data_IF_747027787324
#
_entry.id   IF_747027787324
#
_cell.length_a   1.000
_cell.length_b   1.000
_cell.length_c   1.000
_cell.angle_alpha   90.00
_cell.angle_beta   90.00
_cell.angle_gamma   90.00
#
_symmetry.space_group_name_H-M   'P 1'
#
loop_
_entity.id
_entity.type
_entity.pdbx_description
1 polymer ?
#
# COMPACT_ATOMS: atom_id res chain seq x y z
N UNK A 1 -3.88 -39.95 3.92
CA UNK A 1 -2.92 -39.28 4.89
C UNK A 1 -2.26 -38.42 3.63
N UNK A 2 -1.64 -37.08 3.99
CA UNK A 2 -1.02 -36.58 3.46
C UNK A 2 0.33 -36.02 4.50
N UNK A 3 1.37 -37.00 4.24
CA UNK A 3 2.23 -36.29 5.06
C UNK A 3 3.35 -35.45 4.39
N UNK A 4 3.34 -34.03 4.67
CA UNK A 4 4.21 -33.00 4.40
C UNK A 4 5.48 -33.01 5.62
N UNK A 5 6.90 -33.91 5.07
CA UNK A 5 7.42 -34.04 5.95
C UNK A 5 8.67 -32.42 5.53
N UNK A 6 8.51 -31.32 5.63
CA UNK A 6 9.74 -30.01 6.06
C UNK A 6 10.80 -30.46 6.65
N UNK A 7 11.88 -30.87 6.01
CA UNK A 7 13.56 -31.29 5.89
C UNK A 7 13.88 -29.92 6.36
N UNK A 8 14.08 -29.19 7.58
CA UNK A 8 14.66 -28.13 8.06
C UNK A 8 15.85 -28.88 9.00
N UNK A 9 16.87 -27.84 8.29
CA UNK A 9 18.49 -28.46 8.76
C UNK A 9 18.89 -27.95 10.82
N UNK A 10 17.68 -26.79 11.06
CA UNK A 10 17.43 -26.64 12.26
C UNK A 10 16.75 -27.02 12.90
N UNK A 11 16.62 -27.64 14.03
CA UNK A 11 15.57 -28.32 14.89
C UNK A 11 14.62 -26.98 16.00
N UNK A 12 15.38 -26.00 15.80
CA UNK A 12 14.98 -24.95 16.91
C UNK A 12 15.00 -23.64 16.74
N UNK A 13 13.86 -23.06 16.81
CA UNK A 13 13.89 -21.10 17.12
C UNK A 13 13.26 -20.71 16.02
N UNK A 14 12.51 -19.40 15.94
CA UNK A 14 11.60 -18.50 15.78
C UNK A 14 12.48 -17.94 14.27
N UNK A 15 13.76 -17.87 14.55
CA UNK A 15 14.67 -17.04 13.93
C UNK A 15 15.41 -16.79 12.40
N UNK A 16 15.16 -18.25 11.97
CA UNK A 16 15.93 -18.92 11.00
C UNK A 16 14.98 -18.80 9.28
N UNK A 17 14.52 -17.90 9.28
CA UNK A 17 14.17 -18.13 8.20
C UNK A 17 14.94 -17.63 7.02
N UNK A 18 15.73 -16.85 7.04
CA UNK A 18 16.82 -16.61 6.25
C UNK A 18 17.52 -17.70 5.50
N UNK A 19 18.16 -18.87 6.51
CA UNK A 19 18.73 -20.02 6.27
C UNK A 19 17.68 -20.84 6.03
N UNK A 20 16.38 -20.64 6.31
CA UNK A 20 15.66 -22.06 5.01
C UNK A 20 15.88 -22.71 4.00
N UNK A 21 15.95 -23.73 3.81
CA UNK A 21 15.84 -24.75 2.24
C UNK A 21 14.67 -23.84 1.75
N UNK A 22 13.46 -24.04 1.93
CA UNK A 22 12.54 -23.73 1.58
C UNK A 22 12.16 -21.73 0.72
N UNK A 23 13.31 -21.46 1.55
CA UNK A 23 12.79 -19.80 1.71
C UNK A 23 12.37 -18.88 0.53
N UNK A 24 12.83 -19.97 -0.91
CA UNK A 24 12.41 -19.08 -2.29
C UNK A 24 10.78 -19.77 -2.46
N UNK A 25 10.46 -20.70 -1.43
CA UNK A 25 8.70 -20.59 -2.05
C UNK A 25 8.21 -20.97 -0.81
N UNK A 26 8.50 -20.56 -0.02
CA UNK A 26 7.79 -19.94 1.63
C UNK A 26 6.74 -18.87 0.95
N UNK A 27 5.27 -19.49 1.09
CA UNK A 27 3.78 -18.78 0.41
C UNK A 27 4.17 -17.52 1.51
N UNK A 28 4.57 -18.08 3.35
CA UNK A 28 4.30 -16.82 4.33
C UNK A 28 5.51 -15.93 3.70
N UNK A 29 6.88 -15.28 3.04
CA UNK A 29 7.43 -15.31 2.73
C UNK A 29 7.52 -14.33 2.07
N UNK A 30 6.60 -15.00 0.69
CA UNK A 30 5.96 -14.67 -0.64
C UNK A 30 5.22 -13.57 -0.12
N UNK A 31 4.41 -13.46 0.46
CA UNK A 31 2.81 -12.42 0.74
C UNK A 31 3.22 -11.72 2.23
N UNK A 32 3.91 -12.34 3.41
CA UNK A 32 4.52 -10.98 4.33
C UNK A 32 5.33 -10.26 4.13
N UNK A 33 6.42 -10.40 3.12
CA UNK A 33 7.72 -10.03 3.33
C UNK A 33 8.15 -10.39 1.47
N UNK A 34 7.24 -10.24 1.19
CA UNK A 34 7.02 -10.28 -0.85
C UNK A 34 8.68 -9.32 -1.34
N UNK A 35 9.60 -10.17 -1.89
CA UNK A 35 11.05 -9.82 -1.83
C UNK A 35 10.56 -8.45 -3.37
N UNK A 36 11.19 -7.78 -2.92
CA UNK A 36 11.60 -7.29 -4.05
C UNK A 36 12.87 -7.33 -4.92
N UNK A 37 12.82 -7.56 -6.49
CA UNK A 37 13.30 -7.72 -7.34
C UNK A 37 15.09 -7.35 -7.68
N UNK A 38 14.59 -5.68 -7.36
CA UNK A 38 16.02 -4.82 -7.43
C UNK A 38 15.63 -3.51 -6.22
N UNK A 39 15.98 -4.07 -5.29
CA UNK A 39 15.70 -3.31 -4.15
C UNK A 39 16.66 -2.11 -3.68
N UNK A 40 16.46 -1.11 -3.77
CA UNK A 40 17.22 0.29 -3.61
C UNK A 40 18.02 -0.22 -2.49
N UNK A 41 19.01 0.53 -2.08
CA UNK A 41 19.86 0.42 -1.03
C UNK A 41 19.56 0.62 0.28
N UNK A 42 18.83 1.69 0.47
CA UNK A 42 18.33 2.32 1.80
C UNK A 42 16.45 1.46 2.05
N UNK A 43 16.09 0.52 1.51
CA UNK A 43 14.77 -0.49 1.82
C UNK A 43 15.29 -1.64 2.49
N UNK A 44 14.78 -2.09 3.58
CA UNK A 44 15.77 -2.61 4.60
C UNK A 44 14.31 -3.62 5.07
N UNK A 45 13.42 -4.11 4.50
CA UNK A 45 12.26 -5.04 4.00
C UNK A 45 10.99 -4.30 4.63
N UNK A 46 10.73 -3.49 3.23
CA UNK A 46 9.20 -3.37 3.42
C UNK A 46 8.46 -4.35 2.71
N UNK A 47 7.35 -5.04 3.16
CA UNK A 47 6.77 -5.50 2.05
C UNK A 47 5.45 -4.76 1.79
N UNK A 48 5.46 -4.80 0.00
CA UNK A 48 4.91 -3.76 -0.29
C UNK A 48 3.28 -4.66 -1.92
N UNK A 49 3.81 -6.42 -1.50
CA UNK A 49 2.67 -6.82 -2.17
C UNK A 49 1.70 -6.87 -1.44
N UNK A 50 1.12 -6.07 -0.52
CA UNK A 50 -0.43 -6.02 -0.12
C UNK A 50 -0.71 -4.74 0.48
N UNK A 51 -2.02 -4.45 1.09
CA UNK A 51 -2.33 -3.62 2.05
C UNK A 51 -3.54 -3.86 2.24
N UNK A 52 -3.80 -3.75 3.76
CA UNK A 52 -5.06 -4.12 4.43
C UNK A 52 -5.46 -2.40 4.59
N UNK A 53 -6.51 -2.24 4.15
CA UNK A 53 -7.74 -0.98 4.71
C UNK A 53 -8.79 -1.42 5.55
N UNK A 54 -9.18 -0.67 6.30
CA UNK A 54 -10.10 -0.71 7.43
C UNK A 54 -10.54 1.10 7.49
N UNK A 55 -11.47 1.24 7.08
CA UNK A 55 -12.33 2.95 7.31
C UNK A 55 -13.33 2.60 8.75
N UNK A 56 -13.63 1.09 9.23
CA UNK A 56 -14.48 1.60 10.09
C UNK A 56 -13.58 1.11 11.52
N UNK A 57 -13.74 2.52 12.31
CA UNK A 57 -12.82 2.42 13.41
C UNK A 57 -13.99 1.89 15.20
N UNK A 58 -14.53 1.12 14.82
CA UNK A 58 -15.09 0.52 15.68
C UNK A 58 -14.63 -0.44 16.84
N UNK A 59 -14.50 -0.53 18.07
CA UNK A 59 -13.81 -1.22 18.83
C UNK A 59 -14.20 -2.31 19.68
N UNK A 60 -16.05 -2.18 19.31
CA UNK A 60 -17.08 -3.25 19.68
C UNK A 60 -17.75 -3.62 18.82
N UNK A 61 -17.92 -5.24 18.85
CA UNK A 61 -18.74 -5.77 18.06
C UNK A 61 -19.63 -6.78 18.90
N UNK A 62 -20.66 -7.11 17.89
CA UNK A 62 -21.73 -8.08 19.18
C UNK A 62 -22.01 -8.99 18.13
N UNK A 63 -22.48 -10.29 18.54
CA UNK A 63 -22.84 -11.42 17.50
C UNK A 63 -23.53 -10.90 16.56
N UNK A 64 -23.60 -11.21 15.13
CA UNK A 64 -24.28 -10.71 13.73
C UNK A 64 -23.79 -9.04 13.53
N UNK A 65 -22.81 -8.33 13.87
CA UNK A 65 -22.18 -7.49 13.14
C UNK A 65 -21.28 -7.50 12.20
N UNK A 66 -20.85 -6.58 10.97
CA UNK A 66 -19.98 -7.06 10.01
C UNK A 66 -18.84 -5.82 9.93
N UNK A 67 -17.60 -6.60 9.83
CA UNK A 67 -16.41 -5.55 9.42
C UNK A 67 -16.36 -5.79 8.20
N UNK A 68 -16.55 -4.98 7.58
CA UNK A 68 -15.93 -4.58 5.55
C UNK A 68 -14.38 -3.94 6.04
N UNK A 69 -13.78 -4.68 5.12
CA UNK A 69 -12.46 -4.20 5.12
C UNK A 69 -11.62 -4.63 3.44
N UNK A 70 -10.57 -3.20 3.08
CA UNK A 70 -10.57 -3.78 1.77
C UNK A 70 -9.08 -4.45 1.84
N UNK A 71 -8.79 -5.42 0.80
CA UNK A 71 -7.33 -6.16 0.44
C UNK A 71 -6.84 -5.90 -0.84
N UNK A 72 -6.00 -5.32 -1.53
CA UNK A 72 -5.19 -4.98 -2.08
C UNK A 72 -3.92 -6.09 -2.00
N UNK A 73 -3.78 -6.24 -3.55
CA UNK A 73 -2.66 -7.74 -3.81
C UNK A 73 -2.08 -7.18 -4.74
N UNK A 74 -0.75 -7.08 -5.14
CA UNK A 74 0.15 -6.49 -5.80
C UNK A 74 1.19 -7.36 -5.88
N UNK A 75 1.90 -7.20 -7.81
CA UNK A 75 2.47 -8.27 -7.93
C UNK A 75 2.27 -10.22 -8.04
N UNK A 76 3.38 -10.51 -7.83
CA UNK A 76 2.97 -11.89 -7.50
C UNK A 76 2.42 -12.08 -6.09
N UNK A 77 1.68 -11.53 -5.14
CA UNK A 77 1.58 -12.05 -4.33
C UNK A 77 -0.09 -11.97 -5.06
N UNK A 78 -0.41 -11.65 -6.11
CA UNK A 78 -2.07 -11.61 -6.41
C UNK A 78 -2.05 -13.44 -6.62
N UNK A 79 -1.49 -14.39 -7.19
CA UNK A 79 -1.34 -16.04 -7.54
C UNK A 79 -1.30 -15.93 -5.83
N UNK A 80 -1.59 -15.79 -4.72
CA UNK A 80 -1.68 -16.23 -3.52
C UNK A 80 -2.95 -15.77 -2.60
N UNK A 81 -4.32 -15.73 -3.66
CA UNK A 81 -5.38 -14.87 -3.13
C UNK A 81 -6.23 -16.29 -2.42
N UNK A 82 -5.78 -17.63 -2.87
CA UNK A 82 -6.37 -18.72 -2.72
C UNK A 82 -6.05 -18.95 -0.99
N UNK A 83 -4.77 -19.18 -1.10
CA UNK A 83 -4.31 -18.63 0.22
C UNK A 83 -4.48 -18.24 1.44
N UNK A 84 -4.67 -17.17 0.80
CA UNK A 84 -5.26 -15.82 1.53
C UNK A 84 -6.69 -16.02 2.01
N UNK A 85 -7.16 -16.10 1.63
CA UNK A 85 -8.76 -16.06 1.89
C UNK A 85 -8.92 -17.81 3.13
N UNK A 86 -7.62 -19.07 2.49
CA UNK A 86 -8.03 -19.91 3.37
C UNK A 86 -7.34 -19.28 4.68
N UNK A 87 -6.38 -18.88 4.99
CA UNK A 87 -5.87 -18.00 6.05
C UNK A 87 -6.67 -17.54 7.24
N UNK A 88 -7.56 -16.61 6.16
CA UNK A 88 -9.30 -15.79 6.98
C UNK A 88 -9.65 -17.03 7.99
N UNK A 89 -10.44 -17.98 6.75
CA UNK A 89 -11.56 -18.79 7.33
C UNK A 89 -10.97 -19.57 8.46
N UNK A 90 -9.46 -19.91 8.17
CA UNK A 90 -8.82 -20.81 9.59
C UNK A 90 -8.57 -19.82 11.12
N UNK A 91 -8.69 -18.27 10.69
CA UNK A 91 -8.08 -17.82 11.07
C UNK A 91 -9.27 -17.17 12.12
N UNK A 92 -10.42 -17.36 11.50
CA UNK A 92 -11.82 -16.59 11.98
C UNK A 92 -12.07 -17.38 12.96
N UNK A 93 -11.97 -18.50 12.77
CA UNK A 93 -12.47 -19.79 13.76
C UNK A 93 -11.37 -20.38 14.62
N UNK A 94 -10.64 -20.80 14.01
CA UNK A 94 -9.24 -20.94 15.34
C UNK A 94 -8.75 -19.87 16.42
N UNK A 95 -8.23 -19.02 15.75
CA UNK A 95 -7.54 -17.66 16.32
C UNK A 95 -8.58 -16.32 16.68
N UNK A 96 -9.72 -16.09 16.01
CA UNK A 96 -9.97 -14.80 16.02
C UNK A 96 -9.39 -13.38 15.84
N UNK A 97 -9.82 -12.09 16.11
CA UNK A 97 -9.68 -11.35 16.00
C UNK A 97 -9.91 -10.45 17.69
N UNK A 98 -8.59 -9.52 17.99
CA UNK A 98 -8.21 -8.60 18.66
C UNK A 98 -7.85 -9.36 20.19
N UNK A 99 -7.78 -9.14 21.58
CA UNK A 99 -7.34 -9.86 22.70
C UNK A 99 -8.07 -10.58 22.94
N UNK A 100 -9.88 -10.66 22.75
CA UNK A 100 -10.76 -11.52 23.38
C UNK A 100 -11.11 -12.47 22.25
N UNK A 101 -9.92 -12.62 21.14
CA UNK A 101 -9.93 -13.48 20.27
C UNK A 101 -11.06 -14.00 19.80
N UNK A 102 -12.31 -13.01 18.96
CA UNK A 102 -13.42 -12.91 18.82
C UNK A 102 -13.48 -13.54 17.44
N UNK A 103 -14.39 -14.54 17.35
CA UNK A 103 -14.54 -15.41 15.91
C UNK A 103 -15.27 -14.74 15.24
N UNK A 104 -14.93 -15.15 13.36
CA UNK A 104 -15.62 -14.60 12.71
C UNK A 104 -15.86 -15.61 11.86
N UNK A 105 -16.56 -15.46 10.79
CA UNK A 105 -16.36 -15.77 9.43
C UNK A 105 -16.44 -15.19 8.27
N UNK A 106 -16.03 -15.29 7.04
CA UNK A 106 -16.09 -14.76 5.45
C UNK A 106 -17.12 -15.06 4.89
N UNK A 107 -17.91 -14.09 5.28
CA UNK A 107 -19.43 -13.91 4.68
C UNK A 107 -19.42 -13.42 3.19
N UNK A 108 -19.11 -13.12 2.86
CA UNK A 108 -18.57 -12.07 1.28
C UNK A 108 -16.82 -11.90 0.99
N UNK A 109 -16.79 -11.89 -0.17
CA UNK A 109 -15.86 -11.14 -1.07
C UNK A 109 -16.42 -10.88 -2.15
N UNK A 110 -15.90 -9.35 -2.79
CA UNK A 110 -16.49 -9.14 -3.92
C UNK A 110 -14.95 -8.71 -4.61
N UNK A 111 -14.75 -7.98 -5.67
CA UNK A 111 -13.66 -7.50 -6.62
C UNK A 111 -14.40 -5.39 -6.60
N UNK A 112 -13.15 -5.32 -6.81
CA UNK A 112 -13.53 -3.56 -7.03
C UNK A 112 -14.78 -3.22 -7.69
N UNK A 113 -15.48 -3.87 -8.64
CA UNK A 113 -16.40 -3.88 -9.53
C UNK A 113 -17.95 -3.69 -8.31
N UNK A 114 -18.06 -4.53 -7.23
CA UNK A 114 -18.49 -5.22 -6.04
C UNK A 114 -19.19 -6.66 -6.63
N UNK A 115 -18.40 -7.20 -8.33
CA UNK A 115 -19.05 -8.70 -8.57
C UNK A 115 -18.27 -9.40 -6.89
N UNK A 116 -19.60 -10.93 -6.92
CA UNK A 116 -18.95 -11.50 -5.98
C UNK A 116 -17.75 -12.74 -6.60
N UNK A 117 -16.98 -12.60 -5.54
CA UNK A 117 -15.77 -13.76 -5.59
C UNK A 117 -16.02 -15.01 -5.37
N UNK A 118 -16.65 -14.78 -4.13
CA UNK A 118 -16.55 -15.62 -2.97
C UNK A 118 -18.55 -15.14 -2.32
N UNK A 119 -19.65 -15.94 -3.19
CA UNK A 119 -21.12 -16.31 -2.19
C UNK A 119 -21.14 -17.74 -1.73
N UNK A 120 -21.79 -17.60 -0.05
CA UNK A 120 -22.68 -18.98 -0.09
C UNK A 120 -21.52 -20.39 -0.52
N UNK A 121 -20.26 -20.03 -0.04
CA UNK A 121 -18.85 -21.41 -0.33
C UNK A 121 -18.79 -21.61 -1.71
N UNK A 122 -18.93 -21.26 -2.34
CA UNK A 122 -18.86 -21.05 -3.87
C UNK A 122 -18.13 -19.99 -4.33
N UNK A 123 -16.60 -20.69 -4.93
CA UNK A 123 -15.86 -19.39 -5.44
C UNK A 123 -16.07 -18.80 -7.20
N UNK A 124 -16.74 -17.89 -7.79
CA UNK A 124 -16.34 -17.61 -8.45
C UNK A 124 -15.04 -16.85 -9.27
N UNK A 125 -14.10 -17.88 -9.85
CA UNK A 125 -13.47 -16.98 -10.71
C UNK A 125 -13.02 -16.97 -11.75
N UNK A 126 -14.48 -15.91 -12.31
CA UNK A 126 -14.23 -15.28 -13.41
C UNK A 126 -14.29 -14.29 -13.06
N UNK A 127 -14.97 -13.96 -11.79
CA UNK A 127 -15.09 -12.45 -11.32
C UNK A 127 -13.69 -12.03 -10.83
N UNK A 128 -12.57 -13.11 -10.76
CA UNK A 128 -11.07 -12.71 -10.58
C UNK A 128 -10.09 -11.67 -11.36
N UNK A 129 -10.98 -10.43 -11.86
CA UNK A 129 -10.12 -9.30 -12.51
C UNK A 129 -8.66 -8.73 -11.80
N UNK A 130 -7.78 -8.62 -12.83
CA UNK A 130 -6.61 -8.41 -12.67
C UNK A 130 -6.65 -7.10 -13.34
N UNK A 131 -5.69 -5.79 -13.11
CA UNK A 131 -5.92 -4.80 -13.69
C UNK A 131 -4.46 -4.56 -13.73
N UNK A 132 -3.60 -3.74 -14.97
CA UNK A 132 -2.66 -3.65 -15.05
C UNK A 132 -2.88 -2.14 -14.39
N UNK A 133 -2.27 -1.22 -13.92
CA UNK A 133 -1.44 -0.35 -13.04
C UNK A 133 -2.09 1.06 -14.50
N UNK A 134 -0.93 0.96 -15.82
CA UNK A 134 -1.41 2.10 -16.85
C UNK A 134 -2.52 1.87 -17.08
N UNK A 135 -3.24 1.09 -17.77
CA UNK A 135 -4.23 0.86 -18.06
C UNK A 135 -5.44 1.48 -17.30
N UNK A 136 -5.74 1.31 -15.76
CA UNK A 136 -6.17 1.85 -14.97
C UNK A 136 -6.18 3.25 -15.09
N UNK A 137 -5.09 4.00 -14.97
CA UNK A 137 -4.47 5.59 -15.18
C UNK A 137 -4.88 6.33 -16.65
N UNK A 138 -5.03 5.23 -17.77
CA UNK A 138 -5.35 5.94 -18.79
C UNK A 138 -6.62 5.71 -19.14
N UNK A 139 -7.66 5.17 -18.60
CA UNK A 139 -8.50 4.89 -18.84
C UNK A 139 -9.60 5.74 -17.78
N UNK A 140 -8.71 6.00 -16.46
CA UNK A 140 -9.30 7.44 -15.65
C UNK A 140 -9.30 8.73 -16.13
N UNK A 141 -7.73 8.77 -16.62
CA UNK A 141 -7.77 10.27 -17.33
C UNK A 141 -8.37 10.29 -18.51
N UNK A 142 -8.97 9.38 -19.10
CA UNK A 142 -9.94 9.57 -20.19
C UNK A 142 -11.44 9.75 -19.60
N UNK A 143 -11.52 9.03 -18.55
CA UNK A 143 -12.93 9.01 -18.40
C UNK A 143 -13.69 10.27 -17.49
N UNK A 144 -12.23 11.04 -16.58
CA UNK A 144 -12.50 11.77 -15.46
C UNK A 144 -12.08 13.39 -15.44
N UNK A 145 -12.41 14.43 -15.54
CA UNK A 145 -11.83 15.78 -15.28
C UNK A 145 -11.29 15.47 -13.81
N UNK A 146 -10.06 15.97 -13.58
CA UNK A 146 -9.81 15.88 -12.12
C UNK A 146 -9.69 17.19 -11.71
N UNK A 147 -10.03 17.77 -10.48
CA UNK A 147 -9.47 19.60 -10.31
C UNK A 147 -8.50 19.49 -9.15
N UNK A 148 -7.79 18.48 -9.33
CA UNK A 148 -6.48 18.52 -8.15
C UNK A 148 -6.65 18.64 -7.05
N UNK A 149 -7.87 17.94 -6.27
CA UNK A 149 -8.22 17.91 -4.91
C UNK A 149 -7.83 16.37 -4.41
N UNK A 150 -7.03 16.48 -3.64
CA UNK A 150 -6.93 14.76 -2.81
C UNK A 150 -8.04 14.39 -1.37
N UNK A 151 -8.43 14.29 -0.92
CA UNK A 151 -9.01 13.67 -0.05
C UNK A 151 -8.14 12.37 0.79
N UNK A 152 -8.12 12.15 2.16
CA UNK A 152 -7.56 11.21 2.61
C UNK A 152 -8.09 10.89 3.72
N UNK A 153 -8.56 9.78 3.30
CA UNK A 153 -9.63 8.94 4.18
C UNK A 153 -9.08 8.00 5.22
N UNK A 154 -7.71 7.64 5.43
CA UNK A 154 -6.92 7.62 6.17
C UNK A 154 -5.43 8.00 6.74
N UNK A 155 -5.36 8.15 7.89
CA UNK A 155 -3.83 9.05 8.16
C UNK A 155 -2.78 8.66 7.12
N UNK A 156 -2.46 9.62 6.32
CA UNK A 156 -1.24 9.71 5.72
C UNK A 156 0.27 10.15 6.56
N UNK A 157 1.03 8.85 6.91
CA UNK A 157 2.49 9.34 7.79
C UNK A 157 3.66 9.31 6.18
N UNK A 158 3.45 10.80 6.04
CA UNK A 158 4.57 11.44 4.76
C UNK A 158 6.06 11.70 5.88
N UNK A 159 6.71 11.41 5.37
CA UNK A 159 8.39 11.65 6.15
C UNK A 159 9.07 12.13 4.69
N UNK A 160 9.10 13.62 4.94
CA UNK A 160 9.88 14.36 4.36
C UNK A 160 11.15 15.34 4.73
N UNK A 161 12.24 15.33 4.38
CA UNK A 161 13.72 16.16 4.69
C UNK A 161 13.76 15.49 6.09
N UNK A 162 13.81 14.66 6.15
CA UNK A 162 14.11 13.60 7.67
C UNK A 162 12.87 13.80 8.94
N UNK A 163 11.96 14.62 8.35
CA UNK A 163 10.89 15.07 9.42
C UNK A 163 9.72 14.66 9.04
N UNK A 164 8.73 13.69 10.29
CA UNK A 164 6.84 13.39 9.65
C UNK A 164 6.26 14.83 9.40
N UNK A 165 5.55 15.18 8.10
CA UNK A 165 4.81 16.40 7.94
C UNK A 165 3.66 16.56 8.84
N UNK A 166 3.51 17.20 9.78
CA UNK A 166 2.57 18.02 10.02
C UNK A 166 1.31 18.10 9.37
N UNK A 167 1.50 19.02 8.00
CA UNK A 167 0.34 19.75 6.98
C UNK A 167 1.12 19.16 5.85
N UNK A 168 0.12 19.30 4.87
CA UNK A 168 0.29 18.71 3.27
C UNK A 168 1.02 20.12 3.13
N UNK A 169 2.12 19.00 1.77
CA UNK A 169 2.96 20.37 0.97
C UNK A 169 2.89 19.37 -0.16
N UNK A 170 3.36 20.38 -1.27
CA UNK A 170 3.20 19.29 -3.14
C UNK A 170 4.29 18.88 -2.61
N UNK A 171 5.32 18.79 -2.61
CA UNK A 171 6.53 18.39 -2.98
C UNK A 171 6.45 16.85 -1.65
N UNK A 172 6.06 17.01 -0.47
CA UNK A 172 6.05 16.21 0.50
C UNK A 172 5.12 14.79 -0.05
N UNK A 173 3.62 15.22 -0.90
CA UNK A 173 3.24 14.30 -1.38
C UNK A 173 3.43 13.60 -2.31
N UNK A 174 3.83 14.41 -3.24
CA UNK A 174 4.53 13.99 -4.55
C UNK A 174 5.56 12.89 -4.47
N UNK A 175 6.69 13.47 -3.51
CA UNK A 175 7.63 12.69 -3.45
C UNK A 175 7.08 11.29 -2.82
N UNK A 176 6.28 11.21 -1.56
CA UNK A 176 5.54 9.78 -1.13
C UNK A 176 4.84 8.95 -2.36
N UNK A 177 4.25 9.88 -3.23
CA UNK A 177 3.92 9.04 -4.57
C UNK A 177 4.42 8.77 -5.23
N UNK A 178 5.68 9.29 -5.78
CA UNK A 178 6.61 8.66 -7.19
C UNK A 178 7.70 7.61 -6.15
N UNK A 179 8.21 8.19 -4.80
CA UNK A 179 8.78 7.02 -4.19
C UNK A 179 8.00 4.94 -4.18
N UNK A 180 6.63 5.12 -4.11
CA UNK A 180 5.87 4.32 -4.22
C UNK A 180 5.44 3.39 -5.11
N UNK A 181 5.51 4.49 -6.41
CA UNK A 181 5.39 3.95 -8.03
C UNK A 181 7.30 3.46 -8.57
N UNK A 182 8.23 4.12 -7.78
CA UNK A 182 9.39 3.91 -7.92
C UNK A 182 9.53 2.02 -7.15
N UNK A 183 8.83 2.12 -5.65
CA UNK A 183 9.22 0.60 -5.00
C UNK A 183 8.55 -0.07 -5.68
N UNK A 184 7.24 0.14 -6.26
CA UNK A 184 6.57 -1.30 -7.32
C UNK A 184 7.26 -1.23 -8.60
N UNK A 185 7.94 -0.67 -9.21
CA UNK A 185 8.72 -0.79 -10.14
C UNK A 185 10.22 -1.74 -9.85
N UNK A 186 10.72 -1.49 -8.54
CA UNK A 186 11.94 -2.15 -8.16
C UNK A 186 11.07 -4.06 -7.50
N UNK A 187 10.27 -3.81 -7.16
CA UNK A 187 9.60 -5.05 -6.68
C UNK A 187 9.27 -5.67 -8.05
N UNK A 188 8.33 -5.75 -9.18
CA UNK A 188 8.89 -5.82 -10.46
C UNK A 188 9.77 -6.00 -11.09
N UNK A 189 10.95 -5.84 -10.79
CA UNK A 189 12.34 -5.43 -11.65
C UNK A 189 12.41 -5.02 -12.66
N UNK A 190 11.71 -4.06 -12.76
CA UNK A 190 11.71 -2.84 -13.86
C UNK A 190 12.92 -1.68 -13.58
N UNK A 191 13.84 -1.07 -14.36
CA UNK A 191 14.83 -0.91 -14.39
C UNK A 191 14.26 0.85 -14.10
N UNK A 192 14.10 1.21 -13.45
CA UNK A 192 13.60 2.99 -13.77
C UNK A 192 14.24 3.91 -12.49
N UNK A 193 14.57 5.54 -12.68
CA UNK A 193 15.18 5.94 -12.31
C UNK A 193 14.12 5.96 -10.91
N UNK A 194 14.31 6.17 -9.41
CA UNK A 194 13.72 7.47 -8.92
C UNK A 194 13.36 8.63 -9.69
N UNK A 195 12.24 9.01 -9.48
CA UNK A 195 12.08 10.39 -9.68
C UNK A 195 11.63 11.11 -8.40
N UNK A 196 11.96 12.25 -8.01
CA UNK A 196 12.03 13.56 -7.27
C UNK A 196 11.53 14.33 -7.47
N UNK A 197 10.42 14.79 -6.99
CA UNK A 197 10.05 16.33 -8.10
C UNK A 197 10.54 16.84 -6.74
N UNK A 198 11.32 17.95 -7.60
CA UNK A 198 11.83 19.04 -6.40
C UNK A 198 10.63 21.07 -6.64
N UNK A 199 9.68 20.56 -7.29
CA UNK A 199 9.51 22.50 -7.39
C UNK A 199 9.20 23.34 -6.59
N UNK A 200 10.25 24.40 -6.78
CA UNK A 200 9.69 25.53 -5.62
C UNK A 200 8.66 26.46 -6.00
N UNK A 201 7.68 25.79 -6.61
CA UNK A 201 6.15 26.96 -6.94
C UNK A 201 4.86 25.74 -6.92
N UNK A 202 5.11 24.92 -6.29
CA UNK A 202 3.62 23.96 -6.51
C UNK A 202 2.95 24.74 -5.23
N UNK A 203 1.62 25.59 -5.38
CA UNK A 203 0.87 26.12 -4.60
C UNK A 203 -0.30 25.25 -4.47
N UNK A 204 -0.96 25.01 -2.71
CA UNK A 204 -2.11 24.35 -2.46
C UNK A 204 -2.75 25.42 -2.07
N UNK A 205 -3.84 25.88 -3.06
CA UNK A 205 -4.90 26.37 -3.23
C UNK A 205 -5.49 26.64 -1.98
N UNK A 206 -5.76 25.16 -0.99
CA UNK A 206 -6.92 25.29 0.12
C UNK A 206 -6.17 23.90 0.81
N UNK A 207 -6.11 23.43 1.97
CA UNK A 207 -6.22 22.62 2.86
C UNK A 207 -6.74 22.52 4.04
N UNK A 208 -7.06 21.13 4.62
CA UNK A 208 -7.80 20.86 5.95
C UNK A 208 -6.29 19.93 6.35
N UNK A 209 -6.17 20.00 6.85
CA UNK A 209 -4.96 19.19 7.84
C UNK A 209 -4.85 18.51 9.37
N UNK A 210 -5.25 17.60 9.75
CA UNK A 210 -6.00 16.91 10.88
C UNK A 210 -4.58 16.21 11.75
N UNK A 211 -3.48 16.09 12.07
CA UNK A 211 -2.74 15.71 12.68
C UNK A 211 -3.79 14.12 13.57
N UNK A 212 -3.36 13.15 13.04
CA UNK A 212 -4.36 12.01 13.81
C UNK A 212 -3.00 10.79 14.43
N UNK A 213 -3.75 10.59 15.43
CA UNK A 213 -2.81 9.56 16.35
C UNK A 213 -3.62 8.02 16.13
N UNK A 214 -3.25 7.08 15.67
CA UNK A 214 -3.48 5.70 15.40
C UNK A 214 -3.24 4.83 16.70
N UNK A 215 -3.45 4.36 18.39
CA UNK A 215 -3.28 3.58 18.66
C UNK A 215 -2.87 1.88 18.32
N UNK A 216 -1.42 1.27 18.67
CA UNK A 216 -2.14 0.07 18.18
C UNK A 216 -0.89 -0.69 19.40
N UNK A 217 -1.29 -1.95 19.34
CA UNK A 217 -0.37 -2.99 20.07
C UNK A 217 0.55 -3.89 18.45
N UNK A 218 1.81 -3.76 19.14
CA UNK A 218 2.81 -4.37 18.56
C UNK A 218 3.29 -5.37 18.91
N UNK A 219 3.25 -6.65 18.17
CA UNK A 219 3.26 -7.95 18.39
C UNK A 219 4.85 -7.97 18.91
N UNK A 220 5.69 -7.32 17.59
CA UNK A 220 7.29 -7.62 17.43
C UNK A 220 7.80 -6.98 18.94
N UNK A 221 7.40 -5.51 19.55
CA UNK A 221 8.11 -4.48 20.44
C UNK A 221 7.35 -5.14 21.67
N UNK A 222 6.30 -6.35 21.90
CA UNK A 222 5.57 -6.17 23.01
C UNK A 222 4.78 -5.07 23.83
N UNK A 223 4.64 -4.05 23.18
CA UNK A 223 4.07 -2.72 23.48
C UNK A 223 3.48 -1.93 22.93
N UNK A 224 2.51 -1.25 23.65
CA UNK A 224 1.26 -0.54 22.90
C UNK A 224 2.36 0.96 21.81
N UNK A 225 2.11 1.18 21.23
CA UNK A 225 2.75 2.21 19.91
C UNK A 225 1.22 2.82 19.52
N UNK A 226 2.06 3.95 18.93
CA UNK A 226 0.76 4.97 18.56
C UNK A 226 1.74 4.97 17.01
N UNK A 227 0.77 5.25 16.16
CA UNK A 227 1.33 5.78 14.61
C UNK A 227 0.26 6.81 14.39
N UNK A 228 1.28 8.18 14.15
CA UNK A 228 1.21 8.85 13.65
C UNK A 228 0.76 9.81 11.81
N UNK A 229 0.10 10.42 11.32
CA UNK A 229 -0.14 11.00 10.32
C UNK A 229 -0.98 11.87 9.90
N UNK A 230 -1.52 12.13 8.99
CA UNK A 230 -2.45 13.52 8.44
C UNK A 230 -3.80 12.86 8.04
N UNK A 231 -4.71 13.09 8.30
CA UNK A 231 -6.03 13.10 7.70
C UNK A 231 -6.52 14.50 7.25
N UNK A 232 -7.03 14.54 6.36
CA UNK A 232 -8.43 15.53 5.63
C UNK A 232 -8.20 16.21 4.30
N UNK A 233 -7.50 16.70 3.47
CA UNK A 233 -7.58 17.69 2.17
C UNK A 233 -6.98 18.24 1.52
N UNK A 234 -6.39 18.24 0.54
CA UNK A 234 -5.53 19.68 -0.23
C UNK A 234 -6.31 19.52 -1.60
N UNK A 235 -6.16 20.82 -2.15
CA UNK A 235 -6.61 21.02 -3.23
C UNK A 235 -5.33 21.93 -3.88
N UNK A 236 -4.58 20.78 -4.87
CA UNK A 236 -3.63 22.32 -5.82
C UNK A 236 -4.38 23.41 -6.42
N UNK A 237 -3.80 24.23 -6.63
CA UNK A 237 -3.92 25.39 -7.84
C UNK A 237 -3.82 24.84 -9.40
N UNK A 238 -4.82 25.35 -10.09
CA UNK A 238 -5.03 25.00 -11.27
C UNK A 238 -3.68 24.87 -12.12
N UNK A 239 -2.52 25.83 -11.87
CA UNK A 239 -1.52 26.01 -12.60
C UNK A 239 -0.84 24.76 -11.94
N UNK A 240 -0.60 24.79 -10.47
CA UNK A 240 0.03 23.41 -9.77
C UNK A 240 -0.73 21.67 -10.88
N UNK A 241 -1.66 22.21 -10.98
CA UNK A 241 -2.10 20.73 -11.37
C UNK A 241 -2.43 20.33 -12.45
N UNK A 242 -2.01 21.35 -13.65
CA UNK A 242 -2.03 20.95 -15.20
C UNK A 242 -0.78 21.38 -16.12
N UNK A 243 0.20 22.70 -15.17
CA UNK A 243 1.31 22.59 -15.70
C UNK A 243 2.04 21.38 -15.43
N UNK A 244 3.19 21.06 -16.19
CA UNK A 244 4.48 19.74 -16.14
C UNK A 244 5.25 20.55 -15.26
N UNK A 245 5.93 19.30 -14.40
CA UNK A 245 6.53 19.47 -13.36
C UNK A 245 7.97 19.31 -13.43
N UNK A 246 8.87 20.05 -12.73
CA UNK A 246 10.22 19.59 -12.71
C UNK A 246 10.60 18.22 -11.77
N UNK A 247 11.22 17.67 -11.99
CA UNK A 247 11.89 16.51 -11.27
C UNK A 247 13.18 16.22 -11.54
N UNK A 248 13.75 15.51 -10.17
CA UNK A 248 15.40 14.61 -10.78
C UNK A 248 15.09 13.51 -10.24
N UNK A 249 16.01 12.81 -11.75
CA UNK A 249 16.33 11.39 -11.35
C UNK A 249 17.27 11.27 -10.31
N UNK A 250 16.62 10.16 -9.43
CA UNK A 250 17.79 9.44 -8.89
C UNK A 250 18.59 7.71 -9.01
N UNK A 251 19.24 8.16 -9.65
CA UNK A 251 19.84 6.28 -9.93
C UNK A 251 19.70 5.46 -8.93
N UNK A 252 20.65 4.21 -9.38
CA UNK A 252 20.31 2.97 -7.86
C UNK A 252 21.38 3.24 -7.28
N UNK A 253 22.63 3.86 -7.74
CA UNK A 253 23.87 4.60 -6.73
C UNK A 253 23.77 5.47 -5.91
N UNK A 254 22.49 6.42 -6.13
CA UNK A 254 22.49 7.59 -5.34
C UNK A 254 23.37 8.32 -5.55
N UNK A 255 23.58 8.48 -7.14
CA UNK A 255 23.95 9.25 -8.12
C UNK A 255 22.64 10.71 -8.12
N UNK A 256 22.72 12.01 -8.40
CA UNK A 256 21.85 12.97 -8.81
C UNK A 256 22.10 13.36 -10.28
N UNK A 257 21.37 12.56 -11.21
CA UNK A 257 21.70 13.06 -12.71
C UNK A 257 20.69 14.42 -12.39
N UNK A 258 21.56 15.33 -12.96
CA UNK A 258 20.52 16.42 -13.65
C UNK A 258 20.29 15.89 -15.02
N UNK A 259 19.23 15.25 -15.13
CA UNK A 259 18.74 15.04 -16.53
C UNK A 259 18.67 16.48 -17.55
N UNK A 260 20.10 16.65 -18.45
CA UNK A 260 20.29 17.70 -19.73
C UNK A 260 18.49 17.77 -19.60
N UNK A 261 17.53 16.83 -19.83
CA UNK A 261 16.17 16.89 -19.90
C UNK A 261 15.72 17.55 -18.56
N UNK A 262 15.39 18.87 -18.59
CA UNK A 262 14.31 19.50 -17.50
C UNK A 262 12.97 19.46 -18.25
N UNK A 263 12.54 17.57 -18.90
CA UNK A 263 11.30 18.02 -19.50
C UNK A 263 10.23 18.15 -18.64
N UNK A 264 9.33 18.62 -18.18
CA UNK A 264 8.43 19.07 -17.69
C UNK A 264 7.39 17.79 -17.63
N UNK A 265 7.14 16.74 -16.55
CA UNK A 265 6.21 16.05 -16.22
C UNK A 265 5.08 16.09 -15.66
N UNK A 266 4.20 15.87 -16.70
CA UNK A 266 2.28 15.52 -16.01
C UNK A 266 2.89 14.87 -14.86
N UNK A 267 1.94 15.52 -13.62
CA UNK A 267 1.43 15.17 -12.50
C UNK A 267 0.32 14.12 -12.33
N UNK A 268 -0.32 14.24 -12.92
CA UNK A 268 -1.77 13.23 -13.21
C UNK A 268 -1.79 11.83 -13.18
N UNK A 269 -0.93 11.37 -14.04
CA UNK A 269 -0.81 9.69 -13.57
C UNK A 269 -0.30 9.37 -12.71
N UNK A 270 0.84 10.15 -12.01
CA UNK A 270 1.36 9.71 -10.56
C UNK A 270 0.18 10.04 -9.33
N UNK A 271 -0.66 11.07 -9.59
CA UNK A 271 -1.76 11.58 -8.34
C UNK A 271 -2.86 10.12 -8.45
N UNK A 272 -3.23 9.42 -9.36
CA UNK A 272 -3.97 8.15 -9.97
C UNK A 272 -3.20 7.38 -9.16
N UNK A 273 -2.17 7.43 -9.62
CA UNK A 273 -1.30 5.22 -8.70
C UNK A 273 -1.42 5.74 -7.67
N UNK A 274 -0.89 7.14 -6.39
CA UNK A 274 -0.61 7.07 -5.25
C UNK A 274 -2.26 6.86 -5.06
N UNK A 275 -3.05 7.13 -5.29
CA UNK A 275 -4.92 6.97 -4.90
C UNK A 275 -4.45 5.26 -4.59
N UNK A 276 -4.54 4.26 -5.67
CA UNK A 276 -4.62 2.93 -5.76
C UNK A 276 -3.84 2.31 -4.45
N UNK A 277 -2.30 3.03 -4.96
CA UNK A 277 -0.33 2.25 -4.32
C UNK A 277 -1.18 2.07 -3.07
N UNK A 278 -1.48 3.51 -2.48
CA UNK A 278 -1.57 4.38 -1.11
C UNK A 278 -0.14 4.76 -0.67
N UNK A 279 0.09 6.15 -0.10
CA UNK A 279 1.25 6.91 -0.19
C UNK A 279 1.94 6.67 1.49
N UNK A 280 2.93 7.26 1.64
CA UNK A 280 3.96 7.23 2.92
C UNK A 280 4.19 5.83 3.26
N UNK A 281 4.35 6.27 4.59
CA UNK A 281 4.72 4.97 5.56
C UNK A 281 3.32 4.15 6.10
N UNK A 282 3.50 2.85 6.52
CA UNK A 282 2.79 1.99 7.04
C UNK A 282 1.20 1.87 6.03
N UNK A 283 1.46 1.96 4.50
CA UNK A 283 0.46 1.72 3.72
C UNK A 283 0.46 0.64 3.86
N UNK A 284 0.72 -0.74 4.32
CA UNK A 284 0.25 -1.66 4.52
C UNK A 284 -1.06 -2.30 5.52
N UNK A 285 -0.35 -1.27 6.88
CA UNK A 285 -1.98 -1.12 7.23
C UNK A 285 -2.94 -0.23 7.09
N UNK A 286 -3.16 -0.19 5.82
CA UNK A 286 -4.08 0.62 5.54
C UNK A 286 -3.69 2.53 5.39
N UNK A 287 -2.74 2.87 6.05
CA UNK A 287 -2.58 4.17 6.08
C UNK A 287 -2.16 5.24 4.57
N UNK A 288 -2.41 6.12 3.97
CA UNK A 288 -1.96 7.34 3.34
C UNK A 288 -2.93 6.80 1.97
N UNK A 289 -3.75 6.52 1.98
CA UNK A 289 -5.46 5.96 1.32
C UNK A 289 -5.64 7.54 1.09
N UNK A 290 -5.87 7.65 -0.19
CA UNK A 290 -6.98 9.05 -0.55
C UNK A 290 -7.59 8.76 -1.98
N UNK A 291 -8.72 9.86 -2.21
CA UNK A 291 -9.45 10.13 -3.75
C UNK A 291 -8.69 11.28 -4.21
N UNK A 292 -8.79 11.11 -5.25
CA UNK A 292 -8.23 12.04 -6.82
C UNK A 292 -10.20 12.48 -6.57
N UNK A 293 -9.97 13.73 -7.07
CA UNK A 293 -11.48 14.24 -7.07
C UNK A 293 -10.45 15.63 -8.28
#
# INVERSE_FOLDING_TARGET
MLDMNCVCSSLSKKDQCMECSFVDNCIARAILYAPMKNPPVYVTQESIGFTITCTNLDEHFDVGDELEFDLFLFGNTIAYLNPILQAFYTFGVSRGLGREHLTFEVSRVTNRFGKEILFSNQVNLQNYEISNLSHEIDYRLQKNNYEGKLKFYTPATIKYQGKIQEEFTPQAVMNAITRRVYLFNCMEGNHVPELRFIMGEGVIFSQEAIPTFVPRYSNRKNQKMTLQGIRGSLKLEDETFEYPWQYLEVNEDGERNWSDTQIPMDIRPFLIAGEILGIGKNTKFGFGKYKLY
#
